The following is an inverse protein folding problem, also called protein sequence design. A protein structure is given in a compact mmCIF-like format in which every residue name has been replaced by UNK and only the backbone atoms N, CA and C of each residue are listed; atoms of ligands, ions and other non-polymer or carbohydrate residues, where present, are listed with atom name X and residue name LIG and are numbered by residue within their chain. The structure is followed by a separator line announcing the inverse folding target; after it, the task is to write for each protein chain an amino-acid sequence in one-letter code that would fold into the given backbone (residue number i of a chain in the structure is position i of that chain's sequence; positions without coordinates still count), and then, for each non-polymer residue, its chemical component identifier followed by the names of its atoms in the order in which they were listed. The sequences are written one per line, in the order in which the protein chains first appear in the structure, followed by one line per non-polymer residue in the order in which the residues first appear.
data_IF_438514457408
#
_entry.id   IF_438514457408
#
_cell.length_a   1.000
_cell.length_b   1.000
_cell.length_c   1.000
_cell.angle_alpha   90.00
_cell.angle_beta   90.00
_cell.angle_gamma   90.00
#
_symmetry.space_group_name_H-M   'P 1'
#
loop_
_entity.id
_entity.type
_entity.pdbx_description
1 polymer ?
#
# COMPACT_ATOMS: atom_id res chain seq x y z
N UNK A 1 -2.21 7.24 25.36
CA UNK A 1 -2.92 7.25 25.82
C UNK A 1 -4.14 6.01 25.17
N UNK A 2 -4.37 5.76 26.24
CA UNK A 2 -5.18 4.48 25.94
C UNK A 2 -6.10 4.97 25.35
N UNK A 3 -5.95 4.86 24.41
CA UNK A 3 -7.31 5.41 23.66
C UNK A 3 -8.33 4.27 23.72
N UNK A 4 -9.01 4.72 24.93
CA UNK A 4 -9.66 3.38 25.43
C UNK A 4 -10.71 3.25 24.69
N UNK A 5 -10.06 2.63 23.73
CA UNK A 5 -11.14 1.44 22.83
C UNK A 5 -11.83 1.82 21.76
N UNK A 6 -10.62 2.30 21.04
CA UNK A 6 -11.23 2.26 19.65
C UNK A 6 -10.51 1.28 18.39
N UNK A 7 -11.14 0.64 17.42
CA UNK A 7 -10.06 -0.43 17.05
C UNK A 7 -9.85 0.49 15.62
N UNK A 8 -8.92 0.42 15.35
CA UNK A 8 -8.50 1.04 14.05
C UNK A 8 -8.42 -0.18 12.60
N UNK A 9 -9.11 0.27 11.35
CA UNK A 9 -9.05 -0.74 10.60
C UNK A 9 -8.48 -0.40 9.40
N UNK A 10 -7.41 -0.92 9.03
CA UNK A 10 -6.36 -0.70 8.03
C UNK A 10 -6.70 -1.49 6.78
N UNK A 11 -7.07 -0.92 5.59
CA UNK A 11 -7.50 -0.68 4.06
C UNK A 11 -6.24 -1.00 3.10
N UNK A 12 -5.81 -1.80 2.84
CA UNK A 12 -4.56 -2.17 1.86
C UNK A 12 -5.41 -1.74 0.37
N UNK A 13 -5.21 -0.49 -0.55
CA UNK A 13 -5.80 -0.88 -1.91
C UNK A 13 -5.29 -0.99 -2.87
N UNK A 14 -5.41 -1.85 -3.95
CA UNK A 14 -5.02 -1.58 -5.13
C UNK A 14 -5.22 -0.22 -6.13
N UNK A 15 -4.36 0.39 -6.53
CA UNK A 15 -5.15 1.31 -7.07
C UNK A 15 -5.44 1.30 -8.68
N UNK A 16 -4.94 0.29 -9.22
CA UNK A 16 -4.75 -0.42 -10.69
C UNK A 16 -5.93 -0.17 -11.62
N UNK A 17 -7.20 0.09 -11.12
CA UNK A 17 -8.50 0.04 -12.00
C UNK A 17 -9.84 1.31 -11.43
N UNK A 18 -8.45 1.22 -10.25
CA UNK A 18 -9.63 2.64 -9.16
C UNK A 18 -9.35 3.94 -9.77
N UNK A 19 -8.18 4.10 -10.29
CA UNK A 19 -7.96 5.66 -10.81
C UNK A 19 -8.83 6.00 -12.38
N UNK A 20 -10.02 4.78 -12.65
CA UNK A 20 -10.76 5.18 -14.15
C UNK A 20 -12.35 4.84 -13.19
N UNK A 21 -12.72 5.62 -14.17
CA UNK A 21 -14.57 5.47 -13.81
C UNK A 21 -14.85 3.96 -14.68
N UNK A 22 -15.59 3.39 -14.00
CA UNK A 22 -16.92 3.52 -12.65
C UNK A 22 -15.93 3.39 -11.18
N UNK A 23 -14.94 2.75 -11.43
CA UNK A 23 -14.22 2.47 -9.81
C UNK A 23 -13.91 3.68 -9.28
N UNK A 24 -13.09 4.28 -10.34
CA UNK A 24 -12.89 5.70 -9.40
C UNK A 24 -13.83 6.64 -8.34
N UNK A 25 -15.13 6.70 -8.65
CA UNK A 25 -16.43 7.46 -8.16
C UNK A 25 -16.65 6.25 -7.15
N UNK A 26 -16.65 4.98 -7.36
CA UNK A 26 -17.12 4.29 -5.90
C UNK A 26 -15.97 4.26 -4.95
N UNK A 27 -14.82 4.36 -5.45
CA UNK A 27 -13.93 4.52 -4.35
C UNK A 27 -14.00 5.61 -3.55
N UNK A 28 -14.10 6.60 -4.03
CA UNK A 28 -14.44 7.82 -3.65
C UNK A 28 -15.18 8.05 -2.60
N UNK A 29 -16.47 7.67 -3.21
CA UNK A 29 -17.44 7.27 -2.22
C UNK A 29 -17.55 6.67 -0.89
N UNK A 30 -16.95 5.51 -0.68
CA UNK A 30 -16.76 4.61 0.06
C UNK A 30 -15.58 5.04 1.02
N UNK A 31 -14.13 5.77 0.57
CA UNK A 31 -13.43 6.67 1.08
C UNK A 31 -14.25 7.57 1.91
N UNK A 32 -15.27 8.34 1.81
CA UNK A 32 -16.19 9.56 1.63
C UNK A 32 -16.87 8.79 3.19
N UNK A 33 -17.43 7.99 2.68
CA UNK A 33 -18.54 7.19 3.93
C UNK A 33 -17.83 6.76 5.29
N UNK A 34 -16.37 6.66 5.11
CA UNK A 34 -15.64 6.62 6.20
C UNK A 34 -14.77 7.07 6.55
N UNK A 35 -14.77 8.53 6.32
CA UNK A 35 -13.88 9.81 6.51
C UNK A 35 -14.32 9.35 8.16
N UNK A 36 -15.31 9.69 8.52
CA UNK A 36 -15.59 9.87 10.25
C UNK A 36 -15.55 8.26 10.74
N UNK A 37 -15.27 8.28 12.51
CA UNK A 37 -15.22 6.65 12.63
C UNK A 37 -16.96 6.58 12.93
N UNK A 38 -16.93 5.38 12.72
CA UNK A 38 -18.11 4.43 12.86
C UNK A 38 -18.12 4.41 14.34
N UNK A 39 -19.32 4.69 14.62
CA UNK A 39 -19.36 4.94 16.22
C UNK A 39 -20.97 3.95 16.52
N UNK A 40 -21.01 3.26 16.93
CA UNK A 40 -22.15 2.53 17.66
C UNK A 40 -21.93 2.07 19.24
N UNK A 41 -22.34 3.34 19.95
CA UNK A 41 -22.03 3.07 21.29
C UNK A 41 -22.85 1.90 22.21
N UNK A 42 -24.22 1.29 21.57
CA UNK A 42 -24.97 0.08 22.02
C UNK A 42 -24.38 -0.47 22.02
N UNK A 43 -23.40 -1.23 20.61
CA UNK A 43 -23.09 -2.28 20.53
C UNK A 43 -21.33 -2.54 21.40
N UNK A 44 -20.92 -1.37 21.61
CA UNK A 44 -19.56 -0.77 22.09
C UNK A 44 -18.73 -0.60 20.88
N UNK A 45 -19.27 -0.48 20.12
CA UNK A 45 -18.65 -0.14 18.52
C UNK A 45 -17.91 1.01 18.06
N UNK A 46 -16.59 1.38 18.35
CA UNK A 46 -15.88 2.75 17.74
C UNK A 46 -15.04 1.83 17.04
N UNK A 47 -15.05 2.46 15.55
CA UNK A 47 -13.74 2.04 14.56
C UNK A 47 -13.74 3.18 13.68
N UNK A 48 -12.68 3.58 13.08
CA UNK A 48 -11.86 4.05 12.55
C UNK A 48 -11.07 3.43 11.44
N UNK A 49 -11.59 3.89 10.05
CA UNK A 49 -11.20 2.88 9.04
C UNK A 49 -9.95 3.45 8.02
N UNK A 50 -8.90 4.04 7.60
CA UNK A 50 -7.68 4.07 7.02
C UNK A 50 -7.47 3.62 6.00
N UNK A 51 -7.66 4.27 4.72
CA UNK A 51 -6.58 3.59 3.98
C UNK A 51 -5.67 3.91 3.34
N UNK A 52 -4.71 2.68 2.79
CA UNK A 52 -3.44 3.04 2.06
C UNK A 52 -3.25 2.49 0.46
N UNK A 53 -3.22 3.46 0.14
CA UNK A 53 -3.01 3.23 -1.65
C UNK A 53 -1.62 3.13 -1.91
N UNK A 54 -1.61 2.29 -3.17
CA UNK A 54 -1.01 1.79 -3.71
C UNK A 54 -0.88 1.92 -5.64
N UNK A 55 -0.34 2.69 -6.21
CA UNK A 55 -0.93 2.73 -7.62
C UNK A 55 0.59 2.41 -8.22
N UNK A 56 0.66 1.26 -9.31
CA UNK A 56 -0.71 0.19 -9.90
C UNK A 56 -0.72 -0.43 -8.65
N UNK A 57 -0.21 -0.89 -8.08
CA UNK A 57 -0.54 -2.07 -6.87
C UNK A 57 0.18 -2.81 -6.17
N UNK A 58 0.08 -3.80 -4.91
CA UNK A 58 0.71 -3.54 -4.21
C UNK A 58 2.25 -4.21 -4.56
N UNK A 59 2.16 -4.87 -5.25
CA UNK A 59 4.09 -5.01 -5.65
C UNK A 59 4.56 -4.01 -6.29
N UNK A 60 4.47 -3.06 -6.22
CA UNK A 60 5.46 -1.62 -6.51
C UNK A 60 5.93 -1.82 -4.92
N UNK A 61 5.60 -1.79 -3.84
CA UNK A 61 5.87 -1.92 -2.59
C UNK A 61 7.07 -2.96 -2.03
N UNK A 62 6.87 -4.01 -2.89
CA UNK A 62 7.99 -5.11 -3.31
C UNK A 62 8.74 -5.11 -4.08
N UNK A 63 8.87 -4.51 -5.16
CA UNK A 63 9.66 -3.48 -6.44
C UNK A 63 10.38 -2.94 -5.39
N UNK A 64 10.14 -1.41 -4.44
CA UNK A 64 11.01 -0.77 -3.52
C UNK A 64 11.97 -1.58 -2.42
N UNK A 65 11.78 -2.95 -2.02
CA UNK A 65 12.41 -3.58 -1.01
C UNK A 65 14.19 -3.40 -1.71
N UNK A 66 14.15 -3.82 -3.23
CA UNK A 66 15.10 -3.41 -4.42
C UNK A 66 15.40 -1.93 -4.76
N UNK A 67 14.91 -1.44 -5.26
CA UNK A 67 15.08 -0.41 -6.53
C UNK A 67 14.00 0.54 -5.87
N UNK A 68 14.26 2.28 -5.81
CA UNK A 68 13.19 3.49 -6.14
C UNK A 68 12.86 3.01 -7.80
N UNK A 69 11.40 3.83 -8.29
CA UNK A 69 11.10 3.94 -9.23
C UNK A 69 9.55 4.89 -9.22
N UNK A 70 10.28 5.87 -10.20
CA UNK A 70 9.02 6.90 -9.98
C UNK A 70 8.18 6.65 -12.21
N UNK A 71 8.51 5.53 -12.64
CA UNK A 71 8.25 5.11 -14.44
C UNK A 71 6.74 5.06 -13.74
N UNK A 72 6.19 5.49 -14.83
CA UNK A 72 4.66 5.53 -15.23
C UNK A 72 4.19 3.61 -15.99
N UNK A 73 3.95 2.77 -14.62
CA UNK A 73 3.61 1.84 -15.16
C UNK A 73 2.20 1.98 -15.72
N UNK A 74 2.25 1.21 -17.42
CA UNK A 74 0.60 1.14 -17.97
C UNK A 74 -0.05 0.14 -17.47
N UNK A 75 0.26 -1.25 -16.78
CA UNK A 75 -0.03 -2.52 -16.41
C UNK A 75 0.62 -2.90 -15.45
N UNK A 76 -0.21 -4.04 -15.04
CA UNK A 76 0.40 -4.97 -13.73
C UNK A 76 1.72 -5.32 -14.27
N UNK A 77 1.46 -6.24 -15.40
CA UNK A 77 2.34 -6.56 -16.23
C UNK A 77 4.12 -5.94 -16.26
N UNK A 78 4.14 -4.95 -16.98
CA UNK A 78 5.15 -3.83 -16.57
C UNK A 78 5.79 -3.77 -15.62
N UNK A 79 5.21 -3.85 -14.07
CA UNK A 79 5.66 -3.83 -13.58
C UNK A 79 6.02 -4.71 -12.75
N UNK A 80 5.53 -6.11 -12.81
CA UNK A 80 5.86 -7.26 -12.59
C UNK A 80 7.20 -7.50 -13.22
N UNK A 81 7.60 -6.92 -14.09
CA UNK A 81 8.65 -7.35 -15.35
C UNK A 81 9.82 -6.85 -14.49
N UNK A 82 9.70 -5.74 -14.28
CA UNK A 82 10.74 -4.99 -13.42
C UNK A 82 11.11 -5.40 -12.21
N UNK A 83 9.99 -6.23 -11.18
CA UNK A 83 9.86 -6.95 -9.91
C UNK A 83 11.35 -7.85 -10.49
N UNK A 84 10.16 -8.77 -11.51
CA UNK A 84 11.15 -10.12 -11.65
C UNK A 84 12.88 -9.78 -12.23
N UNK A 85 13.50 -8.57 -12.42
CA UNK A 85 14.48 -8.28 -12.83
C UNK A 85 15.05 -8.43 -10.98
N UNK A 86 14.66 -8.14 -10.41
CA UNK A 86 15.36 -8.30 -9.15
C UNK A 86 15.00 -9.32 -8.32
N UNK A 87 14.24 -10.27 -8.45
CA UNK A 87 13.86 -11.08 -7.52
C UNK A 87 12.85 -12.05 -8.07
N UNK A 88 13.17 -13.48 -8.35
CA UNK A 88 12.22 -14.42 -8.93
C UNK A 88 10.96 -14.02 -8.39
N UNK A 89 9.46 -13.66 -8.72
CA UNK A 89 8.01 -13.33 -7.77
C UNK A 89 7.22 -13.83 -9.15
N UNK A 90 6.26 -14.82 -8.06
CA UNK A 90 4.95 -14.65 -9.31
C UNK A 90 3.96 -15.12 -7.90
N UNK A 91 2.63 -13.92 -8.50
CA UNK A 91 1.80 -14.14 -7.90
C UNK A 91 0.92 -15.54 -7.29
N UNK A 92 1.65 -16.50 -6.74
CA UNK A 92 0.83 -17.82 -6.05
C UNK A 92 0.81 -17.71 -4.96
N UNK A 93 0.21 -18.89 -4.56
CA UNK A 93 -0.69 -18.72 -2.78
C UNK A 93 1.33 -19.43 -2.37
N UNK A 94 1.59 -20.49 -3.04
CA UNK A 94 2.90 -21.01 -2.41
C UNK A 94 4.00 -19.93 -1.91
N UNK A 95 4.15 -19.04 -2.92
CA UNK A 95 5.11 -17.51 -2.57
C UNK A 95 4.26 -17.15 -0.96
N UNK A 96 3.49 -17.01 -0.96
CA UNK A 96 2.64 -16.08 -0.14
C UNK A 96 2.53 -17.37 1.06
N UNK A 97 2.74 -18.37 1.45
CA UNK A 97 2.93 -19.02 2.61
C UNK A 97 4.13 -19.05 2.89
N UNK A 98 5.77 -19.05 1.73
CA UNK A 98 6.95 -18.95 2.17
C UNK A 98 7.54 -17.55 3.05
N UNK A 99 6.47 -17.14 3.23
CA UNK A 99 6.81 -15.39 3.66
C UNK A 99 7.76 -14.30 3.03
N UNK A 100 6.97 -13.74 2.18
CA UNK A 100 7.10 -12.75 0.76
C UNK A 100 8.52 -12.19 1.94
N UNK A 101 8.72 -11.57 2.89
CA UNK A 101 9.43 -10.66 3.58
C UNK A 101 10.64 -11.43 4.11
N UNK A 102 10.48 -12.44 4.10
CA UNK A 102 11.62 -13.24 4.48
C UNK A 102 12.84 -13.59 3.05
N UNK A 103 11.94 -13.54 2.02
CA UNK A 103 12.23 -14.10 0.69
C UNK A 103 12.94 -13.30 0.28
N UNK A 104 12.20 -11.59 0.35
CA UNK A 104 13.27 -10.47 -0.59
C UNK A 104 14.43 -10.39 0.58
N UNK A 105 14.42 -10.23 1.65
CA UNK A 105 15.33 -9.79 2.94
C UNK A 105 16.57 -11.01 2.16
N UNK A 106 16.27 -12.25 1.69
CA UNK A 106 16.92 -13.36 2.04
C UNK A 106 17.85 -13.00 0.38
N UNK A 107 17.42 -12.23 -0.43
CA UNK A 107 17.65 -11.79 -2.08
C UNK A 107 17.88 -10.12 -2.00
N UNK A 108 18.50 -10.07 -0.94
CA UNK A 108 18.91 -8.72 -0.99
C UNK A 108 18.23 -7.32 -1.26
N UNK A 109 17.13 -7.83 -1.07
CA UNK A 109 16.20 -6.97 -0.85
C UNK A 109 15.84 -5.98 0.81
N UNK A 110 15.42 -5.12 1.25
CA UNK A 110 15.19 -4.09 2.38
C UNK A 110 14.03 -3.71 2.75
N UNK A 111 13.44 -4.04 3.69
CA UNK A 111 12.46 -3.34 4.49
C UNK A 111 12.00 -1.89 4.57
N UNK A 112 13.62 -1.85 5.10
CA UNK A 112 13.98 -0.11 5.46
C UNK A 112 13.99 0.44 3.63
N UNK A 113 14.48 -0.07 2.98
CA UNK A 113 14.68 0.13 2.03
C UNK A 113 12.99 0.73 1.31
N UNK A 114 12.35 -0.29 0.84
CA UNK A 114 10.42 -0.06 0.64
C UNK A 114 10.05 0.87 1.51
N UNK A 115 10.06 1.07 2.67
CA UNK A 115 9.21 1.78 3.47
C UNK A 115 10.16 3.36 3.05
N UNK A 116 11.43 4.13 3.03
CA UNK A 116 12.44 4.69 2.41
C UNK A 116 11.89 5.19 0.71
N UNK A 117 11.64 4.05 -0.29
CA UNK A 117 11.13 4.55 -0.92
C UNK A 117 9.88 4.79 -1.21
N UNK A 118 9.24 4.03 -0.65
CA UNK A 118 7.80 4.62 -0.78
C UNK A 118 7.40 5.97 -0.29
N UNK A 119 8.01 6.02 0.50
CA UNK A 119 7.43 7.49 1.31
C UNK A 119 8.28 8.36 0.34
N UNK A 120 9.30 8.30 -0.14
CA UNK A 120 10.00 9.34 -1.39
C UNK A 120 9.05 9.31 -2.29
N UNK A 121 8.36 8.19 -2.70
CA UNK A 121 6.99 8.21 -4.09
C UNK A 121 6.01 9.44 -3.25
N UNK A 122 5.76 9.49 -1.92
CA UNK A 122 4.44 10.24 -1.41
C UNK A 122 4.87 11.62 -1.68
N UNK A 123 6.11 11.90 -1.02
CA UNK A 123 6.61 12.98 -1.35
C UNK A 123 6.56 13.69 -2.40
N UNK A 124 7.10 12.93 -3.49
CA UNK A 124 7.34 13.79 -5.12
C UNK A 124 5.92 14.00 -5.66
N UNK A 125 4.76 12.94 -5.27
CA UNK A 125 3.63 12.68 -6.05
C UNK A 125 2.89 14.28 -5.16
N UNK A 126 3.47 14.47 -3.72
CA UNK A 126 2.88 15.72 -2.81
C UNK A 126 2.92 16.88 -3.96
N UNK A 127 4.38 17.13 -4.65
CA UNK A 127 5.22 18.04 -5.14
C UNK A 127 4.97 18.19 -6.48
N UNK A 128 4.68 16.95 -7.30
CA UNK A 128 4.46 17.09 -8.63
C UNK A 128 3.35 17.20 -9.07
N UNK A 129 2.23 16.62 -7.80
CA UNK A 129 0.63 16.11 -8.12
C UNK A 129 0.58 14.86 -8.87
N UNK A 130 1.31 14.16 -9.55
CA UNK A 130 1.32 12.89 -10.04
C UNK A 130 0.51 11.96 -9.30
N UNK A 131 -0.58 11.18 -10.02
CA UNK A 131 -1.20 10.39 -9.80
C UNK A 131 -0.79 9.05 -10.26
N UNK A 132 0.59 8.59 -10.15
CA UNK A 132 0.78 7.30 -10.45
C UNK A 132 2.31 6.94 -9.72
N UNK A 133 2.68 5.92 -9.41
CA UNK A 133 3.68 5.43 -8.76
C UNK A 133 3.92 5.74 -7.18
N UNK A 134 2.93 5.83 -6.63
CA UNK A 134 3.50 5.69 -5.72
C UNK A 134 2.81 4.97 -4.03
N UNK A 135 3.46 4.85 -3.34
CA UNK A 135 2.74 3.70 -2.13
C UNK A 135 2.93 4.30 -0.72
N UNK A 136 1.81 4.38 -0.39
CA UNK A 136 1.40 4.64 1.05
C UNK A 136 1.79 3.44 2.18
N UNK A 137 1.47 2.38 1.70
CA UNK A 137 2.53 1.07 2.27
C UNK A 137 3.59 1.25 3.36
N UNK A 138 4.59 2.34 2.90
CA UNK A 138 5.81 2.61 4.11
C UNK A 138 5.23 3.61 5.52
N UNK A 139 4.16 4.37 5.24
CA UNK A 139 3.70 4.86 6.20
C UNK A 139 3.07 3.85 7.33
N UNK A 140 2.20 2.86 5.79
CA UNK A 140 1.46 1.82 6.67
C UNK A 140 2.76 0.90 7.87
N UNK A 141 3.66 0.61 7.28
CA UNK A 141 4.75 -0.20 7.76
C UNK A 141 4.73 0.67 9.21
N UNK A 142 5.43 2.06 9.10
CA UNK A 142 6.00 3.00 10.10
C UNK A 142 4.57 3.10 11.37
N UNK A 143 3.74 3.19 11.03
CA UNK A 143 2.24 3.25 11.93
C UNK A 143 2.38 1.83 12.53
N UNK A 144 2.17 0.65 11.70
CA UNK A 144 2.33 -0.42 12.61
C UNK A 144 3.76 -0.67 13.52
N UNK A 145 4.83 0.21 13.71
CA UNK A 145 6.16 0.26 14.47
C UNK A 145 5.55 0.73 15.71
N UNK A 146 4.22 1.91 15.73
CA UNK A 146 4.08 2.59 16.72
C UNK A 146 2.74 2.02 17.52
N UNK A 147 2.73 0.88 17.10
CA UNK A 147 1.47 0.34 18.04
C UNK A 147 1.80 -0.26 18.80
#
# INVERSE_FOLDING_TARGET
GVDSGYNRIFCIIDMDTKDKEPELSQYQKLKKKYAEPISKPKKGIYCKVEFFETHRCTELFFLYYFRYTSRPYENQEQLLNDLNQCVVYKKANEFFRKGLHSYFERNNGSLDNAVANAERSMAEKQKDGREYTYSELGRLMTLLKEL
#
